data_IF_891528577608
#
_entry.id   IF_891528577608
#
_cell.length_a   1.000
_cell.length_b   1.000
_cell.length_c   1.000
_cell.angle_alpha   90.00
_cell.angle_beta   90.00
_cell.angle_gamma   90.00
#
_symmetry.space_group_name_H-M   'P 1'
#
loop_
_entity.id
_entity.type
_entity.pdbx_description
1 polymer ?
#
# COMPACT_ATOMS: atom_id res chain seq x y z
N UNK A 1 -43.82 -4.02 -10.39
CA UNK A 1 -43.69 -4.42 -9.05
C UNK A 1 -42.02 -5.56 -9.24
N UNK A 2 -40.84 -4.76 -8.81
CA UNK A 2 -39.79 -5.23 -8.96
C UNK A 2 -39.59 -5.84 -8.27
N UNK A 3 -39.32 -7.12 -7.74
CA UNK A 3 -38.67 -7.63 -6.57
C UNK A 3 -37.12 -7.29 -6.47
N UNK A 4 -36.95 -7.22 -5.28
CA UNK A 4 -35.62 -7.06 -4.86
C UNK A 4 -34.69 -8.04 -4.66
N UNK A 5 -33.74 -8.84 -5.46
CA UNK A 5 -33.21 -9.92 -4.65
C UNK A 5 -32.22 -9.56 -3.68
N UNK A 6 -32.21 -9.88 -2.08
CA UNK A 6 -31.68 -9.71 -1.13
C UNK A 6 -30.27 -10.45 -1.52
N UNK A 7 -29.09 -8.99 -0.92
CA UNK A 7 -28.52 -9.59 -1.18
C UNK A 7 -27.82 -10.43 0.29
N UNK A 8 -28.33 -11.44 0.64
CA UNK A 8 -27.48 -12.38 1.67
C UNK A 8 -25.93 -12.74 1.55
N UNK A 9 -25.14 -12.33 2.23
CA UNK A 9 -23.80 -12.46 2.68
C UNK A 9 -22.70 -11.42 2.94
N UNK A 10 -22.10 -11.36 3.89
CA UNK A 10 -20.85 -11.10 4.50
C UNK A 10 -20.87 -9.50 4.98
N UNK A 11 -21.59 -9.14 6.25
CA UNK A 11 -21.47 -8.03 6.78
C UNK A 11 -21.59 -7.98 8.38
N UNK A 12 -20.96 -9.58 8.59
CA UNK A 12 -20.21 -10.25 10.31
C UNK A 12 -18.97 -10.08 10.54
N UNK A 13 -17.89 -10.02 9.66
CA UNK A 13 -16.42 -10.41 9.85
C UNK A 13 -15.47 -9.12 9.09
N UNK A 14 -16.36 -7.94 8.58
CA UNK A 14 -15.20 -6.98 8.23
C UNK A 14 -14.80 -5.68 9.21
N UNK A 15 -16.62 -6.08 10.33
CA UNK A 15 -16.52 -4.90 11.50
C UNK A 15 -15.26 -5.50 12.24
N UNK A 16 -14.66 -6.75 12.43
CA UNK A 16 -13.84 -7.40 13.57
C UNK A 16 -12.09 -6.83 13.58
N UNK A 17 -11.77 -6.38 12.04
CA UNK A 17 -10.88 -5.94 11.80
C UNK A 17 -10.76 -4.74 12.20
N UNK A 18 -11.43 -3.76 12.08
CA UNK A 18 -11.59 -2.92 12.60
C UNK A 18 -11.23 -2.33 14.02
N UNK A 19 -12.36 -3.12 14.41
CA UNK A 19 -12.83 -2.93 15.67
C UNK A 19 -10.84 -3.40 16.80
N UNK A 20 -10.65 -4.34 15.84
CA UNK A 20 -9.36 -4.97 16.86
C UNK A 20 -8.08 -3.62 16.78
N UNK A 21 -8.36 -2.77 15.64
CA UNK A 21 -7.19 -2.02 16.11
C UNK A 21 -8.06 -0.32 16.79
N UNK A 22 -8.61 -0.21 16.74
CA UNK A 22 -9.51 1.13 17.12
C UNK A 22 -9.94 1.11 18.55
N UNK A 23 -9.58 -0.17 19.42
CA UNK A 23 -9.99 0.10 21.31
C UNK A 23 -9.58 -0.93 21.61
N UNK A 24 -8.58 -1.88 21.48
CA UNK A 24 -8.04 -2.94 22.32
C UNK A 24 -7.08 -2.50 23.32
N UNK A 25 -6.09 -1.36 23.15
CA UNK A 25 -5.78 -0.67 24.47
C UNK A 25 -6.17 -0.61 25.17
N UNK A 26 -7.19 0.58 25.49
CA UNK A 26 -7.79 1.46 25.78
C UNK A 26 -8.56 0.80 26.93
N UNK A 27 -9.81 -0.12 26.69
CA UNK A 27 -10.08 -1.45 27.60
C UNK A 27 -9.23 -1.64 28.22
N UNK A 28 -7.57 -2.81 28.15
CA UNK A 28 -7.23 -3.12 28.88
C UNK A 28 -6.41 -1.97 29.67
N UNK A 29 -6.20 -0.61 29.08
CA UNK A 29 -5.74 0.19 30.42
C UNK A 29 -6.65 0.44 31.47
N UNK A 30 -8.05 1.24 30.99
CA UNK A 30 -8.78 0.99 32.29
C UNK A 30 -8.74 -0.05 33.29
N UNK A 31 -8.76 -1.10 32.73
CA UNK A 31 -9.33 -2.07 33.44
C UNK A 31 -7.66 -2.35 34.54
N UNK A 32 -6.18 -1.70 33.63
CA UNK A 32 -5.34 -2.11 35.03
C UNK A 32 -5.30 -0.94 35.81
N UNK A 33 -5.82 0.57 35.20
CA UNK A 33 -6.21 1.76 36.31
C UNK A 33 -6.70 1.40 37.49
N UNK A 34 -8.27 0.50 37.15
CA UNK A 34 -8.81 0.73 38.32
C UNK A 34 -8.59 -0.53 39.07
N UNK A 35 -7.92 -1.90 38.70
CA UNK A 35 -7.02 -2.89 39.49
C UNK A 35 -6.24 -2.07 40.58
N UNK A 36 -5.29 -1.63 40.12
CA UNK A 36 -4.43 -0.43 40.62
C UNK A 36 -5.08 0.21 41.81
N UNK A 37 -5.42 1.14 41.26
CA UNK A 37 -6.17 1.92 42.40
C UNK A 37 -7.12 0.94 43.84
N UNK A 38 -7.56 0.05 43.34
CA UNK A 38 -8.57 -1.00 44.21
C UNK A 38 -7.04 -1.52 44.94
N UNK A 39 -5.59 -2.47 44.39
CA UNK A 39 -4.98 -2.67 45.07
C UNK A 39 -3.81 -1.31 45.75
N UNK A 40 -4.02 0.10 45.28
CA UNK A 40 -3.33 0.44 46.08
C UNK A 40 -4.17 0.90 47.62
N UNK A 41 -5.59 1.01 47.17
CA UNK A 41 -6.32 1.38 48.34
C UNK A 41 -6.62 0.46 49.12
N UNK A 42 -5.85 -0.72 49.56
CA UNK A 42 -5.60 -2.20 49.85
C UNK A 42 -4.16 -2.36 50.01
N UNK A 43 -3.45 -1.26 50.16
CA UNK A 43 -1.90 -1.02 50.77
C UNK A 43 -0.69 -1.91 50.03
N UNK A 44 -1.11 -2.29 48.51
CA UNK A 44 0.05 -2.92 47.79
C UNK A 44 1.10 -2.55 47.32
N UNK A 45 2.40 -3.12 47.27
CA UNK A 45 3.55 -2.65 46.76
C UNK A 45 3.98 -3.48 45.24
N UNK A 46 4.19 -2.88 44.42
CA UNK A 46 5.22 -2.98 43.44
C UNK A 46 4.96 -4.08 42.23
N UNK A 47 5.27 -5.29 42.63
CA UNK A 47 5.95 -6.35 42.09
C UNK A 47 4.53 -7.60 41.64
N UNK A 48 3.43 -7.53 41.79
CA UNK A 48 2.21 -8.56 41.26
C UNK A 48 2.32 -8.29 39.99
N UNK A 49 1.42 -9.24 39.14
CA UNK A 49 1.10 -9.32 37.72
C UNK A 49 -0.28 -9.12 38.39
N UNK A 50 -1.24 -8.05 37.07
CA UNK A 50 -2.57 -8.23 37.55
C UNK A 50 -2.62 -9.30 36.11
N UNK A 51 -4.49 -9.70 36.24
CA UNK A 51 -4.93 -10.47 35.57
C UNK A 51 -5.73 -9.29 34.27
N UNK A 52 -5.46 -9.39 33.31
CA UNK A 52 -6.38 -8.71 32.49
C UNK A 52 -6.96 -9.14 31.39
N UNK A 53 -7.84 -8.68 30.95
CA UNK A 53 -9.27 -9.75 30.41
C UNK A 53 -8.82 -8.97 28.69
N UNK A 54 -8.33 -9.80 27.74
CA UNK A 54 -8.20 -9.09 26.18
C UNK A 54 -9.41 -9.22 26.01
N UNK A 55 -9.10 -8.34 24.27
CA UNK A 55 -10.35 -7.99 23.53
C UNK A 55 -11.05 -9.78 23.25
N UNK A 56 -10.13 -10.65 22.80
CA UNK A 56 -10.32 -12.24 22.44
C UNK A 56 -10.82 -13.14 23.98
N UNK A 57 -11.05 -12.27 24.98
CA UNK A 57 -11.93 -12.97 25.77
C UNK A 57 -10.55 -13.67 26.79
N UNK A 58 -9.25 -13.38 26.31
CA UNK A 58 -8.19 -14.47 27.50
C UNK A 58 -7.82 -13.47 28.38
N UNK A 59 -7.18 -14.45 29.10
CA UNK A 59 -6.67 -13.68 30.30
C UNK A 59 -5.10 -13.43 30.33
N UNK A 60 -5.01 -12.32 30.08
CA UNK A 60 -2.77 -12.10 30.01
C UNK A 60 -2.43 -11.49 31.68
N UNK A 61 -1.49 -12.01 32.33
CA UNK A 61 -1.22 -12.09 33.52
C UNK A 61 0.14 -10.92 33.23
N UNK A 62 0.04 -9.62 33.30
CA UNK A 62 1.36 -8.78 33.23
C UNK A 62 1.70 -8.10 34.01
N UNK A 63 2.78 -7.44 34.33
CA UNK A 63 3.11 -6.51 35.17
C UNK A 63 2.58 -5.15 34.91
N UNK A 64 1.85 -4.32 35.54
CA UNK A 64 1.45 -3.11 35.39
C UNK A 64 2.51 -2.03 35.21
N UNK A 65 2.19 -1.06 34.84
CA UNK A 65 3.56 0.42 34.63
C UNK A 65 2.17 1.64 34.05
N UNK A 66 2.05 2.21 35.77
CA UNK A 66 1.09 3.16 35.35
C UNK A 66 1.44 4.71 35.82
N UNK A 67 1.84 5.40 34.45
CA UNK A 67 2.86 6.73 35.21
C UNK A 67 3.73 7.00 35.37
N UNK A 68 4.61 5.58 35.98
CA UNK A 68 6.01 5.36 35.85
C UNK A 68 6.74 4.88 34.52
N UNK A 69 8.17 4.94 35.22
CA UNK A 69 9.13 4.62 33.94
C UNK A 69 9.97 3.12 34.81
N UNK A 70 9.95 2.43 33.67
CA UNK A 70 10.54 0.53 33.76
C UNK A 70 11.51 0.07 32.76
N UNK A 71 12.73 -0.45 33.47
CA UNK A 71 13.31 -0.65 32.48
C UNK A 71 13.66 -2.55 32.39
N UNK A 72 13.70 -2.83 31.17
CA UNK A 72 14.31 -4.76 31.09
C UNK A 72 14.93 -4.18 29.97
N UNK A 73 16.32 -5.21 31.72
CA UNK A 73 17.57 -5.61 30.99
C UNK A 73 18.00 -6.99 30.66
N UNK A 74 18.42 -7.22 30.01
CA UNK A 74 19.08 -8.44 29.55
C UNK A 74 19.42 -9.63 31.15
N UNK A 75 18.79 -9.10 31.86
CA UNK A 75 18.99 -10.09 33.35
C UNK A 75 17.40 -9.94 34.05
N UNK A 76 16.68 -8.68 33.63
CA UNK A 76 15.38 -9.05 33.63
C UNK A 76 14.43 -10.34 33.72
N UNK A 77 13.50 -10.59 34.51
CA UNK A 77 12.92 -11.74 34.21
C UNK A 77 11.61 -11.53 33.64
N UNK A 78 11.96 -12.61 32.39
CA UNK A 78 10.84 -12.44 31.11
C UNK A 78 9.38 -12.10 31.52
N UNK A 79 8.75 -11.41 31.05
CA UNK A 79 7.64 -10.77 31.38
C UNK A 79 6.64 -10.35 30.61
N UNK A 80 5.11 -10.06 30.74
CA UNK A 80 4.27 -9.57 29.65
C UNK A 80 4.04 -8.06 30.31
N UNK A 81 3.65 -6.98 29.40
CA UNK A 81 3.70 -5.72 30.44
C UNK A 81 2.46 -4.76 30.11
N UNK A 82 1.82 -4.52 31.02
CA UNK A 82 0.54 -3.19 30.34
C UNK A 82 0.89 -1.66 30.97
N UNK A 83 1.49 -1.00 29.67
CA UNK A 83 1.74 0.30 29.93
C UNK A 83 0.60 1.20 29.79
N UNK A 84 0.54 2.09 30.90
CA UNK A 84 -0.41 3.23 30.84
C UNK A 84 -0.52 4.73 30.92
N UNK A 85 -1.26 5.92 31.34
CA UNK A 85 -1.29 6.90 31.63
C UNK A 85 0.01 7.59 31.85
N UNK A 86 0.43 7.57 30.54
CA UNK A 86 2.00 8.13 30.47
C UNK A 86 2.98 7.45 30.88
N UNK A 87 3.16 6.26 30.89
CA UNK A 87 4.41 5.22 31.68
C UNK A 87 5.38 4.71 30.56
N UNK A 88 6.29 4.75 30.92
CA UNK A 88 7.70 4.51 30.05
C UNK A 88 7.96 3.01 30.32
N UNK A 89 7.91 2.36 28.95
CA UNK A 89 8.57 0.81 29.12
C UNK A 89 9.90 1.06 28.28
N UNK A 90 11.02 0.78 29.06
CA UNK A 90 11.97 0.69 28.06
C UNK A 90 12.69 -0.69 27.94
N UNK A 91 12.83 -1.10 27.24
CA UNK A 91 13.21 -2.51 27.05
C UNK A 91 15.13 -2.55 26.23
N UNK A 92 15.85 -2.83 27.07
CA UNK A 92 17.50 -2.58 26.46
C UNK A 92 18.12 -3.56 26.74
N UNK A 93 18.12 -4.47 25.62
CA UNK A 93 18.64 -5.87 25.28
C UNK A 93 18.03 -6.74 26.46
N UNK A 94 16.66 -5.93 26.58
CA UNK A 94 15.78 -7.53 27.43
C UNK A 94 15.22 -8.28 26.46
N UNK A 95 14.02 -9.18 27.10
CA UNK A 95 13.01 -9.65 26.45
C UNK A 95 11.92 -9.58 27.24
N UNK A 96 10.96 -9.62 26.42
CA UNK A 96 9.50 -9.21 26.91
C UNK A 96 8.61 -10.31 26.10
N UNK A 97 7.33 -10.69 27.05
CA UNK A 97 6.35 -11.08 25.95
C UNK A 97 5.40 -10.18 25.40
N UNK A 98 4.06 -10.22 25.61
CA UNK A 98 2.93 -9.30 25.37
C UNK A 98 3.26 -7.61 25.75
N UNK A 99 3.19 -6.27 24.93
CA UNK A 99 3.33 -5.04 25.75
C UNK A 99 1.91 -5.10 25.39
N UNK A 100 1.28 -4.61 26.43
CA UNK A 100 -0.13 -3.65 25.67
C UNK A 100 0.00 -2.00 26.46
N UNK A 101 0.46 -0.93 25.25
CA UNK A 101 0.91 0.41 25.95
C UNK A 101 -0.79 1.63 25.44
N UNK A 102 -1.44 2.48 26.17
CA UNK A 102 -2.14 3.01 26.31
C UNK A 102 -1.92 4.49 26.72
N UNK A 103 -1.95 5.38 25.90
CA UNK A 103 -1.54 7.24 26.09
C UNK A 103 -0.17 7.03 26.93
N UNK A 104 0.55 5.80 26.47
CA UNK A 104 2.46 5.71 26.61
C UNK A 104 3.43 5.74 26.02
N UNK A 105 4.67 5.24 26.59
CA UNK A 105 5.69 5.18 25.25
C UNK A 105 6.20 4.10 25.57
N UNK A 106 7.14 3.23 24.71
CA UNK A 106 7.53 2.17 24.47
C UNK A 106 8.75 2.06 23.75
N UNK A 107 10.20 2.28 24.33
CA UNK A 107 11.00 2.13 24.08
C UNK A 107 11.91 0.84 23.66
N UNK A 108 12.69 0.41 22.86
CA UNK A 108 13.20 -0.94 22.49
C UNK A 108 14.29 -0.82 21.71
N UNK A 109 15.36 -1.20 22.51
CA UNK A 109 16.75 -0.93 22.11
C UNK A 109 17.56 -2.04 22.31
N UNK A 110 18.13 -2.92 20.98
CA UNK A 110 18.47 -3.73 20.71
C UNK A 110 17.79 -5.24 21.63
N UNK A 111 16.39 -5.19 22.29
CA UNK A 111 15.91 -5.99 22.71
C UNK A 111 14.82 -7.00 21.82
N UNK A 112 13.80 -7.35 22.67
CA UNK A 112 12.79 -8.03 21.99
C UNK A 112 11.25 -8.40 22.22
N UNK A 113 10.33 -8.67 21.42
CA UNK A 113 9.33 -8.31 22.60
C UNK A 113 8.37 -10.08 21.20
N UNK A 114 8.58 -10.98 22.68
CA UNK A 114 7.43 -11.88 21.99
C UNK A 114 5.88 -11.80 22.45
N UNK A 115 5.17 -12.41 21.29
CA UNK A 115 3.48 -12.15 21.31
C UNK A 115 3.16 -10.56 21.23
N UNK A 116 4.00 -10.17 20.91
CA UNK A 116 2.83 -8.98 19.60
C UNK A 116 3.42 -7.45 20.62
N UNK A 117 3.42 -6.09 20.19
CA UNK A 117 3.31 -5.21 20.46
C UNK A 117 1.88 -3.98 20.47
N UNK A 118 1.39 -4.30 21.00
CA UNK A 118 -0.15 -3.10 21.01
C UNK A 118 0.10 -1.92 21.51
N UNK A 119 -0.57 -1.00 20.31
CA UNK A 119 -0.55 0.60 20.85
C UNK A 119 -1.77 1.31 20.72
N UNK A 120 -2.11 2.13 21.74
CA UNK A 120 -3.03 2.99 21.24
C UNK A 120 -2.81 4.03 22.15
N UNK A 121 -3.28 4.79 21.13
CA UNK A 121 -2.82 6.68 21.22
C UNK A 121 -1.54 6.27 21.97
N UNK A 122 0.22 5.70 21.44
CA UNK A 122 0.93 5.64 21.97
C UNK A 122 2.30 5.83 21.27
N UNK A 123 3.19 5.92 21.41
CA UNK A 123 4.22 5.90 20.60
C UNK A 123 5.38 4.89 20.66
N UNK A 124 5.99 4.45 20.23
CA UNK A 124 7.10 3.43 20.30
C UNK A 124 8.33 3.79 18.88
N UNK A 125 9.80 3.89 19.78
CA UNK A 125 10.94 4.18 19.36
C UNK A 125 11.15 2.64 18.95
N UNK A 126 12.11 1.85 18.02
CA UNK A 126 12.13 0.08 17.92
C UNK A 126 13.89 0.40 17.13
N UNK A 127 14.84 0.07 17.87
CA UNK A 127 16.17 0.11 16.90
C UNK A 127 17.03 -0.86 17.17
N UNK A 128 17.13 -1.87 16.54
CA UNK A 128 17.96 -3.23 16.28
C UNK A 128 17.52 -4.35 16.97
N UNK A 129 15.79 -4.23 16.99
CA UNK A 129 15.33 -5.50 18.00
C UNK A 129 14.64 -6.66 17.12
N UNK A 130 14.16 -6.97 17.66
CA UNK A 130 12.98 -8.22 17.12
C UNK A 130 11.68 -7.73 17.65
N UNK A 131 10.49 -7.99 17.13
CA UNK A 131 8.98 -8.05 17.49
C UNK A 131 8.78 -9.17 16.64
N UNK A 132 8.20 -10.40 17.50
CA UNK A 132 7.49 -10.93 16.91
C UNK A 132 6.04 -11.78 17.65
N UNK A 133 5.04 -12.06 16.71
CA UNK A 133 4.00 -12.76 17.42
C UNK A 133 3.72 -14.03 16.34
N UNK A 134 3.30 -15.63 16.68
CA UNK A 134 3.25 -16.48 16.31
C UNK A 134 1.92 -16.49 15.74
N UNK A 135 0.77 -16.06 16.62
CA UNK A 135 -0.09 -16.39 16.88
C UNK A 135 -1.00 -14.97 16.58
N UNK A 136 -0.75 -13.84 16.38
CA UNK A 136 -1.91 -12.89 15.74
C UNK A 136 -0.66 -11.71 15.15
N UNK A 137 -1.09 -10.30 15.48
CA UNK A 137 -0.25 -9.38 15.00
C UNK A 137 0.71 -9.01 15.24
N UNK A 138 1.87 -9.12 14.69
CA UNK A 138 2.91 -8.19 15.14
C UNK A 138 3.53 -7.09 16.26
N UNK A 139 2.52 -6.31 15.25
CA UNK A 139 2.42 -4.80 16.05
C UNK A 139 1.29 -4.04 15.37
N UNK A 140 0.06 -3.37 15.94
CA UNK A 140 -1.02 -3.09 16.11
C UNK A 140 -0.70 -1.32 16.44
N UNK A 141 -1.12 -0.53 15.53
CA UNK A 141 -0.70 1.10 16.25
C UNK A 141 -2.51 1.37 15.94
N UNK A 142 -3.06 1.91 17.23
CA UNK A 142 -4.21 2.18 17.40
C UNK A 142 -4.85 3.31 18.01
N UNK A 143 -6.07 4.00 17.46
CA UNK A 143 -6.58 5.49 17.89
C UNK A 143 -7.32 5.31 18.86
N UNK A 144 -7.70 6.34 19.82
CA UNK A 144 -9.06 6.45 21.07
C UNK A 144 -9.67 7.33 19.90
N UNK A 145 -11.24 7.26 19.98
CA UNK A 145 -12.02 8.11 19.10
C UNK A 145 -12.56 9.53 20.54
N UNK A 146 -11.89 10.38 19.80
CA UNK A 146 -12.75 11.89 20.48
C UNK A 146 -11.40 11.99 21.71
N UNK A 147 -9.88 11.57 21.84
CA UNK A 147 -9.18 11.76 22.23
C UNK A 147 -7.84 13.32 21.98
N UNK A 148 -7.42 13.89 22.31
CA UNK A 148 -6.78 15.15 22.23
C UNK A 148 -5.87 14.96 20.88
N UNK A 149 -4.90 13.72 21.06
CA UNK A 149 -4.02 13.67 19.35
C UNK A 149 -4.37 11.98 19.69
N UNK A 150 -5.41 11.33 18.79
CA UNK A 150 -5.42 10.25 18.15
C UNK A 150 -4.73 9.51 17.65
N UNK A 151 -3.97 8.08 17.72
CA UNK A 151 -3.54 7.68 16.67
C UNK A 151 -2.21 7.00 17.26
N UNK A 152 -1.77 6.10 17.41
CA UNK A 152 -0.73 5.23 17.94
C UNK A 152 0.62 6.17 16.71
N UNK A 153 1.89 5.88 16.92
CA UNK A 153 3.08 6.07 16.12
C UNK A 153 3.92 5.19 16.45
N UNK A 154 5.23 4.36 14.92
CA UNK A 154 6.04 3.90 15.93
C UNK A 154 6.78 3.98 14.52
N UNK A 155 8.22 4.24 15.17
CA UNK A 155 9.18 4.62 14.37
C UNK A 155 10.55 3.48 14.62
N UNK A 156 10.53 2.67 13.55
CA UNK A 156 11.05 1.29 13.73
C UNK A 156 12.32 1.37 12.68
N UNK A 157 13.98 0.91 13.14
CA UNK A 157 15.13 1.02 12.63
C UNK A 157 15.92 0.15 12.55
N UNK A 158 16.38 -0.48 11.78
CA UNK A 158 17.26 -1.72 11.66
C UNK A 158 16.83 -2.86 12.34
N UNK A 159 15.28 -3.53 12.39
CA UNK A 159 14.64 -4.27 13.02
C UNK A 159 14.44 -5.40 12.61
N UNK A 160 13.55 -6.44 12.94
CA UNK A 160 13.02 -7.24 11.98
C UNK A 160 11.87 -7.02 13.19
N UNK A 161 10.41 -7.37 12.12
CA UNK A 161 9.30 -7.44 12.61
C UNK A 161 8.71 -8.70 11.82
N UNK A 162 7.90 -9.53 13.01
CA UNK A 162 6.94 -10.73 12.07
C UNK A 162 5.73 -10.58 12.40
N UNK A 163 4.73 -10.85 12.23
CA UNK A 163 3.11 -11.30 12.88
C UNK A 163 2.31 -12.47 11.98
N UNK A 164 1.90 -13.33 12.48
CA UNK A 164 0.63 -13.82 12.03
C UNK A 164 -0.78 -13.55 11.70
N UNK A 165 -0.63 -13.26 10.21
CA UNK A 165 -2.22 -12.74 9.39
C UNK A 165 -1.54 -11.73 9.18
N UNK A 166 -1.02 -10.69 10.28
CA UNK A 166 -0.49 -9.38 9.50
C UNK A 166 0.65 -8.84 10.25
N UNK A 167 1.74 -8.19 9.56
CA UNK A 167 2.91 -8.19 10.03
C UNK A 167 3.15 -6.72 11.22
N UNK A 168 2.27 -5.89 10.73
CA UNK A 168 2.01 -4.67 10.73
C UNK A 168 0.55 -4.30 10.59
N UNK A 169 -0.68 -3.66 11.85
CA UNK A 169 -1.76 -3.17 11.45
C UNK A 169 -2.00 -1.62 11.91
N UNK A 170 -2.07 -0.73 11.23
CA UNK A 170 -1.95 0.32 10.81
C UNK A 170 -3.43 1.43 10.88
N UNK A 171 -3.94 1.33 12.54
CA UNK A 171 -5.40 2.03 12.31
C UNK A 171 -5.11 3.29 12.15
N UNK A 172 -6.43 3.90 12.15
CA UNK A 172 -6.46 5.38 12.07
C UNK A 172 -6.43 6.52 12.52
N UNK A 173 -5.52 7.78 12.04
CA UNK A 173 -4.85 8.17 12.35
C UNK A 173 -3.50 7.80 13.00
N UNK A 174 -2.99 6.48 12.70
CA UNK A 174 -1.68 5.97 13.28
C UNK A 174 -0.85 6.21 12.48
N UNK A 175 0.26 6.28 12.41
CA UNK A 175 1.95 6.40 11.74
C UNK A 175 2.75 5.45 12.21
N UNK A 176 3.19 5.06 10.79
CA UNK A 176 4.50 4.18 10.95
C UNK A 176 5.43 4.09 10.09
N UNK A 177 6.98 4.00 10.72
CA UNK A 177 7.78 5.06 10.09
C UNK A 177 8.95 3.58 9.71
N UNK A 178 9.18 3.16 8.90
CA UNK A 178 10.59 1.50 8.56
C UNK A 178 11.26 2.27 7.85
N UNK A 179 12.45 1.96 8.82
CA UNK A 179 13.99 2.29 8.40
C UNK A 179 15.05 1.24 8.32
N UNK A 180 15.42 0.63 7.01
CA UNK A 180 16.55 -0.33 7.37
C UNK A 180 15.86 -1.60 8.01
N UNK A 181 14.41 -1.96 8.13
CA UNK A 181 13.63 -2.94 8.36
C UNK A 181 12.86 -3.72 7.79
N UNK A 182 13.15 -5.06 8.32
CA UNK A 182 12.59 -6.45 7.57
C UNK A 182 11.75 -6.53 8.36
N UNK A 183 10.49 -6.64 7.41
CA UNK A 183 9.34 -6.90 8.00
C UNK A 183 7.69 -7.80 7.10
N UNK A 184 7.80 -9.07 8.04
CA UNK A 184 7.18 -10.41 7.70
C UNK A 184 5.47 -10.53 7.75
N UNK A 185 4.47 -10.43 7.02
CA UNK A 185 3.34 -11.26 7.43
C UNK A 185 3.36 -12.40 7.07
N UNK A 186 3.29 -13.19 8.01
CA UNK A 186 3.12 -14.65 7.76
C UNK A 186 1.59 -15.48 7.88
N UNK A 187 1.41 -16.05 6.50
CA UNK A 187 -0.14 -16.72 6.25
C UNK A 187 -0.65 -17.72 7.19
N UNK A 188 -1.47 -17.05 8.17
CA UNK A 188 -2.48 -18.03 8.82
C UNK A 188 -3.35 -19.39 7.75
N UNK A 189 -3.57 -20.50 8.08
CA UNK A 189 -4.05 -21.65 7.70
C UNK A 189 -5.51 -20.93 6.53
N UNK A 190 -5.71 -19.45 7.16
CA UNK A 190 -6.74 -18.91 5.77
C UNK A 190 -6.05 -18.20 4.67
N UNK A 191 -4.79 -18.59 4.71
CA UNK A 191 -4.28 -17.66 3.41
C UNK A 191 -3.97 -15.99 3.68
N UNK A 192 -3.95 -15.42 4.62
CA UNK A 192 -4.10 -13.75 4.89
C UNK A 192 -3.36 -13.06 5.45
N UNK A 193 -1.99 -13.58 5.08
CA UNK A 193 -0.31 -13.14 5.77
C UNK A 193 -0.44 -11.79 4.80
N UNK A 194 -0.41 -10.11 5.15
CA UNK A 194 -0.62 -8.85 5.01
C UNK A 194 0.89 -8.38 5.34
N UNK A 195 1.91 -8.14 4.79
CA UNK A 195 3.08 -7.28 5.34
C UNK A 195 2.52 -5.87 6.43
N UNK A 196 1.70 -5.33 6.07
CA UNK A 196 1.06 -4.50 6.16
C UNK A 196 -0.78 -4.39 5.92
N UNK A 197 -1.34 -4.00 7.16
CA UNK A 197 -2.44 -3.66 6.59
C UNK A 197 -2.95 -2.14 7.53
N UNK A 198 -2.99 -1.34 6.38
CA UNK A 198 -3.73 0.01 6.62
C UNK A 198 -4.82 0.29 6.52
N UNK A 199 -5.48 1.10 7.46
CA UNK A 199 -6.93 1.08 7.83
C UNK A 199 -7.11 2.54 7.98
N UNK A 200 -6.68 3.42 7.23
CA UNK A 200 -6.62 5.06 7.39
C UNK A 200 -5.26 5.59 7.89
N UNK A 201 -4.00 4.96 8.51
CA UNK A 201 -2.99 5.63 8.56
C UNK A 201 -2.08 5.90 7.57
N UNK A 202 -1.15 6.60 8.11
CA UNK A 202 0.15 6.97 7.27
C UNK A 202 1.15 5.77 7.39
N UNK A 203 2.20 5.23 6.22
CA UNK A 203 3.13 4.29 6.52
C UNK A 203 4.00 4.99 5.00
N UNK A 204 5.53 5.05 5.47
CA UNK A 204 6.43 5.42 5.40
C UNK A 204 7.70 4.19 5.68
N UNK A 205 8.00 3.66 4.20
CA UNK A 205 8.93 2.97 4.22
C UNK A 205 10.40 3.20 3.50
N UNK A 206 11.18 3.52 4.27
CA UNK A 206 12.45 4.35 3.55
C UNK A 206 13.76 3.29 3.93
N UNK A 207 14.76 3.61 3.25
CA UNK A 207 16.29 3.21 3.18
C UNK A 207 16.42 1.86 3.46
N UNK A 208 16.10 0.97 2.54
CA UNK A 208 16.35 -0.23 2.30
C UNK A 208 15.57 -0.82 3.27
N UNK A 209 14.12 -0.79 3.42
CA UNK A 209 13.27 -1.58 3.99
C UNK A 209 12.84 -2.76 3.26
N UNK A 210 12.13 -3.59 4.08
CA UNK A 210 11.64 -4.93 2.63
C UNK A 210 10.48 -5.10 3.72
N UNK A 211 8.84 -5.20 3.05
CA UNK A 211 8.15 -5.79 3.69
C UNK A 211 7.28 -6.66 2.59
N UNK A 212 7.30 -7.88 3.13
CA UNK A 212 6.66 -8.95 2.62
C UNK A 212 5.82 -9.54 3.21
N UNK A 213 4.63 -9.76 2.53
CA UNK A 213 3.31 -10.57 2.91
C UNK A 213 2.97 -11.99 1.83
N UNK A 214 2.94 -12.80 2.88
CA UNK A 214 2.47 -14.30 2.30
C UNK A 214 1.21 -14.15 1.17
N UNK A 215 0.23 -13.43 1.48
CA UNK A 215 -0.67 -12.61 0.10
C UNK A 215 0.05 -11.57 -0.36
N UNK A 216 -0.59 -10.44 0.29
CA UNK A 216 0.12 -9.30 0.11
C UNK A 216 0.62 -8.02 0.49
N UNK A 217 1.75 -7.58 0.24
CA UNK A 217 2.65 -7.45 0.88
C UNK A 217 2.41 -5.71 1.92
N UNK A 218 1.30 -5.09 0.84
CA UNK A 218 0.67 -4.03 1.94
C UNK A 218 -1.22 -3.81 1.42
N UNK A 219 -2.15 -4.28 2.53
CA UNK A 219 -3.37 -4.02 2.06
C UNK A 219 -3.90 -2.89 2.76
N UNK A 220 -4.40 -1.98 2.06
CA UNK A 220 -4.88 -0.65 2.85
C UNK A 220 -6.76 -0.70 2.10
N UNK A 221 -7.38 -0.85 3.77
CA UNK A 221 -8.82 -0.53 3.82
C UNK A 221 -9.65 0.57 3.97
N UNK A 222 -10.54 0.72 4.00
CA UNK A 222 -11.19 1.89 4.79
C UNK A 222 -11.47 2.21 6.21
N UNK A 223 -10.32 3.14 6.68
CA UNK A 223 -9.99 3.11 7.75
C UNK A 223 -11.52 3.97 8.82
N UNK A 224 -12.06 4.56 7.97
CA UNK A 224 -13.16 5.44 8.71
C UNK A 224 -13.91 5.38 10.16
N UNK A 225 -14.01 6.07 10.45
CA UNK A 225 -15.24 5.83 11.98
C UNK A 225 -16.08 7.53 11.73
N UNK A 226 -17.24 7.36 12.44
CA UNK A 226 -17.75 8.33 13.22
C UNK A 226 -17.19 8.77 14.06
N UNK A 227 -17.38 10.29 14.21
CA UNK A 227 -17.05 10.73 15.88
C UNK A 227 -17.99 10.63 16.63
N UNK A 228 -18.07 10.64 17.92
CA UNK A 228 -19.12 9.97 18.79
C UNK A 228 -19.70 11.37 19.12
N UNK A 229 -19.43 12.23 19.10
CA UNK A 229 -20.15 13.61 19.84
C UNK A 229 -20.99 14.17 19.04
N UNK A 230 -20.70 14.07 17.19
CA UNK A 230 -21.02 15.04 16.23
C UNK A 230 -21.66 14.41 14.65
N UNK A 231 -20.73 13.11 14.80
CA UNK A 231 -21.59 11.84 13.84
C UNK A 231 -20.49 12.58 12.47
N UNK A 232 -19.49 13.26 12.43
CA UNK A 232 -18.53 13.53 11.58
C UNK A 232 -17.55 12.69 11.49
N UNK A 233 -17.43 12.54 9.82
CA UNK A 233 -16.55 11.60 9.23
C UNK A 233 -14.99 12.30 9.89
N UNK A 234 -14.65 10.91 10.29
CA UNK A 234 -12.87 11.06 10.81
C UNK A 234 -12.35 9.87 9.38
N UNK A 235 -11.24 10.76 9.41
CA UNK A 235 -10.41 9.88 8.28
C UNK A 235 -10.95 9.03 7.12
N UNK A 236 -10.17 8.79 6.03
CA UNK A 236 -10.61 8.17 4.94
C UNK A 236 -9.08 8.49 3.58
N UNK A 237 -7.99 8.90 4.15
CA UNK A 237 -6.95 9.36 3.04
C UNK A 237 -5.58 8.72 4.01
N UNK A 238 -5.97 7.49 3.59
CA UNK A 238 -4.04 6.92 3.97
C UNK A 238 -2.92 7.68 2.70
N UNK A 239 -2.33 7.49 3.44
CA UNK A 239 -1.02 8.21 2.81
C UNK A 239 0.24 7.24 2.79
N UNK A 240 0.94 6.44 1.46
CA UNK A 240 2.04 5.77 1.88
C UNK A 240 2.82 5.65 0.79
N UNK A 241 4.24 6.39 1.40
CA UNK A 241 5.43 6.22 0.88
C UNK A 241 5.89 5.15 1.11
N UNK A 242 6.64 4.57 -0.26
CA UNK A 242 7.76 3.53 -0.44
C UNK A 242 8.90 4.03 -0.69
N UNK A 243 9.95 4.21 -0.54
CA UNK A 243 11.43 5.21 -0.60
C UNK A 243 12.76 4.53 -0.52
N UNK A 244 13.41 4.06 -1.54
CA UNK A 244 14.53 2.94 -1.48
C UNK A 244 14.47 1.85 -0.56
N UNK A 245 13.22 0.81 -1.23
CA UNK A 245 12.59 0.07 -0.81
C UNK A 245 11.90 -1.01 -1.07
N UNK A 246 11.53 -2.18 -0.91
CA UNK A 246 10.79 -3.29 -1.50
C UNK A 246 9.61 -3.83 -0.78
N UNK A 247 8.57 -3.77 -1.48
CA UNK A 247 7.09 -4.30 -0.86
C UNK A 247 6.43 -5.42 -2.01
N UNK A 248 6.64 -6.48 -1.42
CA UNK A 248 6.29 -8.15 -2.12
C UNK A 248 4.76 -8.80 -1.10
N UNK A 249 4.56 -9.34 -2.07
CA UNK A 249 3.10 -9.68 -2.25
C UNK A 249 3.58 -11.28 -2.64
N UNK A 250 3.74 -12.44 -1.61
CA UNK A 250 4.00 -13.57 -2.23
C UNK A 250 3.91 -14.73 -3.21
N UNK A 251 1.87 -14.36 -3.26
CA UNK A 251 1.38 -15.28 -3.64
C UNK A 251 -0.45 -14.32 -4.20
N UNK A 252 -0.38 -12.74 -3.63
CA UNK A 252 -1.56 -11.96 -4.22
C UNK A 252 -0.20 -10.68 -4.59
N UNK A 253 -0.87 -9.62 -4.47
CA UNK A 253 -0.56 -8.21 -5.12
C UNK A 253 0.54 -7.41 -4.22
N UNK A 254 1.27 -6.81 -5.16
CA UNK A 254 2.58 -5.98 -3.90
C UNK A 254 1.54 -5.13 -2.77
N UNK A 255 0.52 -4.26 -3.13
CA UNK A 255 -0.76 -3.34 -3.12
C UNK A 255 -1.62 -3.74 -3.20
N UNK A 256 -2.39 -3.88 -2.60
CA UNK A 256 -4.41 -3.98 -2.18
C UNK A 256 -5.01 -3.21 -1.65
N UNK A 257 -5.75 -2.44 -2.65
CA UNK A 257 -6.36 -1.54 -2.11
C UNK A 257 -8.02 -1.76 -2.10
N UNK A 258 -8.80 -2.59 -1.33
CA UNK A 258 -10.14 -2.71 -0.73
C UNK A 258 -11.05 -3.21 0.55
N UNK A 259 -12.17 -3.74 0.36
CA UNK A 259 -12.67 -3.60 1.96
C UNK A 259 -13.48 -2.45 2.23
N UNK A 260 -14.21 -2.07 1.46
CA UNK A 260 -15.28 -0.78 1.84
C UNK A 260 -15.80 -1.31 2.73
N UNK A 261 -15.94 -0.57 3.61
CA UNK A 261 -16.54 -0.67 5.22
C UNK A 261 -18.28 0.55 5.26
N UNK A 262 -17.42 1.74 5.79
CA UNK A 262 -18.34 3.05 5.55
C UNK A 262 -18.18 4.01 4.39
N UNK A 263 -17.26 4.25 3.81
CA UNK A 263 -16.52 5.03 3.30
C UNK A 263 -15.62 4.55 1.63
N UNK A 264 -15.88 4.88 0.87
CA UNK A 264 -15.07 4.96 -0.34
C UNK A 264 -13.44 4.88 0.06
N UNK A 265 -12.69 4.37 -0.17
CA UNK A 265 -11.40 4.72 -0.07
C UNK A 265 -10.96 5.52 -1.09
N UNK A 266 -9.98 6.64 -0.29
CA UNK A 266 -9.40 7.46 -1.01
C UNK A 266 -8.02 7.75 -0.57
N UNK A 267 -6.89 6.68 -1.48
CA UNK A 267 -5.44 6.34 -0.98
C UNK A 267 -4.36 6.92 -2.59
N UNK A 268 -3.40 7.76 -1.34
CA UNK A 268 -2.21 8.16 -1.63
C UNK A 268 -0.74 7.52 -1.54
N UNK A 269 -0.60 6.82 -3.02
CA UNK A 269 0.58 6.37 -2.66
C UNK A 269 1.35 6.46 -3.77
N UNK A 270 2.74 6.19 -3.13
CA UNK A 270 4.08 6.84 -3.61
C UNK A 270 5.29 5.74 -4.05
N UNK A 271 5.80 5.65 -4.74
CA UNK A 271 6.67 4.67 -5.16
C UNK A 271 7.90 6.12 -5.36
N UNK A 272 8.99 5.68 -4.60
CA UNK A 272 10.12 6.65 -5.07
C UNK A 272 11.28 6.07 -4.83
N UNK A 273 12.73 6.61 -5.80
CA UNK A 273 14.01 6.49 -5.43
C UNK A 273 14.45 4.87 -5.75
N UNK A 274 13.96 4.30 -6.86
CA UNK A 274 14.52 3.08 -7.12
C UNK A 274 14.11 2.02 -5.85
N UNK A 275 12.71 2.43 -5.93
CA UNK A 275 11.83 1.43 -5.21
C UNK A 275 11.13 0.04 -5.72
N UNK A 276 11.24 -0.71 -5.67
CA UNK A 276 10.90 -2.09 -6.78
C UNK A 276 9.37 -2.69 -5.41
N UNK A 277 8.64 -2.66 -6.41
CA UNK A 277 6.89 -3.50 -6.13
C UNK A 277 7.02 -5.29 -6.55
N UNK A 278 6.56 -6.06 -5.66
CA UNK A 278 6.90 -7.51 -6.38
C UNK A 278 5.86 -7.77 -6.11
N UNK A 279 5.42 -8.85 -7.09
CA UNK A 279 3.78 -9.41 -6.87
C UNK A 279 4.14 -11.09 -7.52
N UNK A 280 3.45 -12.21 -6.85
CA UNK A 280 3.16 -13.45 -6.87
C UNK A 280 1.80 -13.53 -8.15
N UNK A 281 1.02 -12.93 -8.30
CA UNK A 281 0.04 -12.66 -9.08
C UNK A 281 0.29 -11.75 -10.66
N UNK A 282 1.45 -11.27 -10.00
CA UNK A 282 1.64 -10.34 -11.75
C UNK A 282 1.18 -9.04 -11.69
N UNK A 283 0.24 -8.99 -11.04
CA UNK A 283 -0.63 -7.42 -10.45
C UNK A 283 0.70 -6.74 -9.20
N UNK A 284 0.48 -5.58 -9.60
CA UNK A 284 1.60 -5.02 -8.55
C UNK A 284 0.42 -3.63 -7.51
N UNK A 285 -0.37 -3.38 -8.31
CA UNK A 285 -1.30 -2.45 -7.63
C UNK A 285 -2.74 -3.28 -7.71
N UNK A 286 -3.70 -3.28 -6.82
CA UNK A 286 -5.33 -3.78 -7.07
C UNK A 286 -5.70 -3.11 -6.50
N UNK A 287 -7.05 -2.43 -7.08
CA UNK A 287 -7.60 -1.40 -6.57
C UNK A 287 -9.48 -1.68 -6.88
N UNK A 288 -10.36 -2.11 -5.78
CA UNK A 288 -11.32 -2.31 -5.60
C UNK A 288 -12.76 -1.77 -4.89
N UNK A 289 -14.05 -2.04 -4.92
CA UNK A 289 -14.34 -1.70 -3.51
C UNK A 289 -15.01 -0.28 -4.00
N UNK A 290 -15.04 0.52 -5.17
CA UNK A 290 -15.57 1.75 -5.20
C UNK A 290 -14.38 2.76 -4.72
N UNK A 291 -13.22 1.86 -4.58
CA UNK A 291 -11.94 3.37 -4.24
C UNK A 291 -11.55 4.10 -5.08
N UNK A 292 -10.46 5.30 -4.45
CA UNK A 292 -9.94 5.74 -5.47
C UNK A 292 -8.62 5.94 -5.31
N UNK A 293 -7.51 5.64 -5.94
CA UNK A 293 -5.98 5.46 -5.84
C UNK A 293 -5.03 6.44 -6.92
N UNK A 294 -4.69 7.78 -6.02
CA UNK A 294 -3.43 8.11 -6.86
C UNK A 294 -2.28 7.70 -6.66
N UNK A 295 -1.81 6.73 -7.46
CA UNK A 295 -0.56 6.08 -7.77
C UNK A 295 0.73 6.90 -8.68
N UNK A 296 1.39 7.10 -7.63
CA UNK A 296 2.79 8.33 -8.07
C UNK A 296 4.03 7.44 -7.72
N UNK A 297 4.57 6.97 -9.65
CA UNK A 297 5.85 6.69 -9.74
C UNK A 297 7.01 7.81 -10.05
N UNK A 298 7.91 7.92 -9.41
CA UNK A 298 8.94 8.53 -9.20
C UNK A 298 10.34 7.66 -8.70
N UNK A 299 10.99 8.19 -10.27
CA UNK A 299 12.56 7.20 -10.18
C UNK A 299 12.60 5.85 -9.89
N UNK A 300 11.96 4.96 -10.28
CA UNK A 300 11.35 4.15 -9.71
C UNK A 300 11.07 2.79 -10.95
N UNK A 301 11.50 1.55 -10.99
CA UNK A 301 11.36 0.61 -12.16
C UNK A 301 10.53 -0.69 -11.44
N UNK A 302 9.24 -0.55 -12.58
CA UNK A 302 7.94 -1.06 -12.27
C UNK A 302 8.01 -1.78 -12.59
N UNK A 303 8.16 -3.56 -12.29
CA UNK A 303 7.52 -4.52 -13.67
C UNK A 303 6.37 -5.64 -13.09
N UNK A 304 5.12 -5.73 -13.80
CA UNK A 304 3.92 -6.25 -13.51
C UNK A 304 2.58 -5.39 -13.78
N UNK A 305 1.53 -5.18 -13.64
CA UNK A 305 0.06 -4.82 -13.82
C UNK A 305 -0.67 -3.64 -12.99
N UNK A 306 -1.18 -3.11 -13.04
CA UNK A 306 -1.84 -1.92 -12.36
C UNK A 306 -3.64 -2.47 -12.72
N UNK A 307 -4.08 -2.62 -11.78
CA UNK A 307 -5.31 -3.40 -12.20
C UNK A 307 -6.84 -2.35 -10.74
N UNK A 308 -7.71 -1.93 -11.73
CA UNK A 308 -8.55 -1.38 -11.54
C UNK A 308 -10.12 -2.05 -11.64
N UNK A 309 -10.72 -2.39 -10.57
CA UNK A 309 -12.06 -2.93 -10.77
C UNK A 309 -13.35 -1.92 -11.84
N UNK A 310 -14.11 -2.11 -12.21
CA UNK A 310 -15.14 -1.35 -12.76
C UNK A 310 -15.91 -0.34 -12.31
N UNK A 311 -15.63 -0.34 -10.88
CA UNK A 311 -16.34 0.63 -9.83
C UNK A 311 -15.18 1.73 -9.11
N UNK A 312 -13.58 1.28 -9.76
CA UNK A 312 -12.76 1.92 -9.00
C UNK A 312 -12.29 3.29 -9.93
N UNK A 313 -11.32 4.00 -8.71
CA UNK A 313 -10.79 5.14 -9.74
C UNK A 313 -9.34 4.86 -9.71
N UNK A 314 -8.43 4.23 -10.80
CA UNK A 314 -6.83 4.37 -10.90
C UNK A 314 -6.28 5.50 -11.58
N UNK A 315 -5.80 6.32 -10.60
CA UNK A 315 -4.83 7.62 -11.73
C UNK A 315 -3.36 7.23 -11.31
N UNK A 316 -2.78 7.21 -12.35
CA UNK A 316 -1.44 7.23 -12.57
C UNK A 316 -0.44 8.26 -12.93
N UNK A 317 0.56 8.60 -12.48
CA UNK A 317 1.58 9.38 -12.79
C UNK A 317 2.73 8.72 -12.63
N UNK A 318 3.89 8.80 -13.92
CA UNK A 318 5.16 8.36 -13.82
C UNK A 318 6.26 9.53 -14.11
N UNK A 319 6.62 9.61 -13.55
CA UNK A 319 7.81 11.11 -13.11
C UNK A 319 9.33 10.70 -13.32
N UNK A 320 9.93 11.72 -13.66
CA UNK A 320 11.48 11.43 -13.14
C UNK A 320 12.12 10.17 -13.93
N UNK A 321 11.87 10.03 -15.03
CA UNK A 321 12.63 8.47 -15.33
C UNK A 321 11.76 7.40 -14.51
N UNK A 322 10.89 7.54 -14.54
CA UNK A 322 10.30 6.29 -14.00
C UNK A 322 9.65 5.44 -15.00
N UNK A 323 9.56 4.30 -14.64
CA UNK A 323 9.44 3.11 -16.07
C UNK A 323 7.79 1.92 -15.23
N UNK A 324 7.35 1.92 -15.85
CA UNK A 324 6.64 1.01 -15.72
C UNK A 324 6.71 -0.12 -16.75
N UNK A 325 6.72 -1.15 -16.95
CA UNK A 325 6.94 -2.68 -17.38
C UNK A 325 5.79 -3.05 -17.49
N UNK A 326 4.14 -3.30 -17.49
CA UNK A 326 3.28 -4.03 -17.75
C UNK A 326 1.98 -3.05 -18.12
N UNK A 327 0.90 -3.56 -17.73
CA UNK A 327 -0.59 -2.99 -18.33
C UNK A 327 -1.02 -2.68 -17.30
N UNK A 328 -1.89 -1.07 -17.39
CA UNK A 328 -2.87 -0.49 -16.76
C UNK A 328 -4.61 -1.09 -17.34
N UNK A 329 -5.37 -1.90 -16.57
CA UNK A 329 -6.37 -2.64 -16.49
C UNK A 329 -7.20 -1.62 -15.68
N UNK A 330 -8.21 -1.16 -16.47
CA UNK A 330 -9.35 -0.28 -16.22
C UNK A 330 -8.60 1.39 -15.74
N UNK A 331 -7.58 1.50 -15.88
CA UNK A 331 -7.38 2.80 -15.94
C UNK A 331 -7.93 4.13 -16.24
N UNK A 332 -8.10 5.09 -15.24
CA UNK A 332 -8.94 6.41 -15.68
C UNK A 332 -7.90 7.44 -16.03
N UNK A 333 -6.93 7.59 -15.74
CA UNK A 333 -5.67 8.84 -15.54
C UNK A 333 -4.33 8.33 -15.56
N UNK A 334 -3.55 8.33 -16.73
CA UNK A 334 -2.17 8.29 -17.14
C UNK A 334 -1.61 9.88 -17.14
N UNK A 335 -0.84 10.29 -16.53
CA UNK A 335 0.42 10.96 -16.77
C UNK A 335 1.17 11.11 -16.78
N UNK A 336 2.14 11.24 -17.70
CA UNK A 336 3.78 10.65 -18.18
C UNK A 336 4.60 12.24 -17.84
N UNK A 337 5.70 12.56 -16.99
CA UNK A 337 6.20 13.49 -16.94
C UNK A 337 7.16 13.39 -16.14
N UNK A 338 8.30 14.40 -17.17
CA UNK A 338 9.93 14.09 -17.02
C UNK A 338 10.81 13.21 -16.98
N UNK A 339 9.93 12.81 -18.47
CA UNK A 339 11.22 11.79 -19.03
C UNK A 339 10.48 10.46 -18.39
N UNK A 340 9.27 10.17 -17.70
CA UNK A 340 8.81 8.41 -17.52
C UNK A 340 8.27 8.20 -18.45
N UNK A 341 8.16 6.36 -18.79
CA UNK A 341 8.22 5.57 -19.71
C UNK A 341 7.06 4.99 -19.13
N UNK A 342 6.35 4.03 -20.01
CA UNK A 342 5.53 3.45 -20.17
C UNK A 342 5.52 1.85 -21.01
N UNK A 343 5.79 0.92 -20.60
CA UNK A 343 5.94 0.13 -21.63
C UNK A 343 4.76 -0.81 -21.22
N UNK A 344 3.54 -0.99 -21.98
CA UNK A 344 2.91 -2.10 -22.13
C UNK A 344 3.22 -3.53 -22.96
N UNK A 345 2.24 -4.73 -22.41
CA UNK A 345 2.42 -6.23 -22.63
C UNK A 345 1.56 -6.39 -23.35
N UNK A 346 0.38 -5.53 -23.76
CA UNK A 346 -0.66 -6.11 -24.39
C UNK A 346 -2.17 -5.12 -24.92
N UNK A 347 -3.04 -5.49 -25.49
CA UNK A 347 -3.89 -4.17 -26.08
C UNK A 347 -4.11 -3.50 -24.66
N UNK A 348 -4.64 -1.98 -24.68
CA UNK A 348 -4.75 -1.44 -23.13
C UNK A 348 -5.78 -0.68 -23.69
N UNK A 349 -6.46 0.10 -22.72
CA UNK A 349 -7.47 1.02 -22.36
C UNK A 349 -7.19 1.86 -21.29
N UNK A 350 -6.80 3.09 -21.64
CA UNK A 350 -6.89 4.39 -20.46
C UNK A 350 -7.61 5.32 -20.77
N UNK A 351 -8.85 5.77 -19.96
CA UNK A 351 -9.63 7.01 -20.44
C UNK A 351 -8.85 8.07 -20.81
N UNK A 352 -7.79 8.91 -20.02
CA UNK A 352 -7.23 10.35 -20.31
C UNK A 352 -5.61 9.96 -20.10
N UNK A 353 -4.80 10.00 -21.34
CA UNK A 353 -3.11 9.92 -21.05
C UNK A 353 -2.78 11.61 -21.57
N UNK A 354 -2.11 11.98 -20.58
CA UNK A 354 -1.71 13.16 -20.96
C UNK A 354 0.17 13.38 -20.56
N UNK A 355 0.76 13.42 -21.37
CA UNK A 355 2.29 13.67 -21.29
C UNK A 355 2.65 15.36 -21.42
N UNK A 356 4.14 15.31 -20.62
CA UNK A 356 4.76 16.13 -21.12
C UNK A 356 6.55 15.93 -20.87
N UNK A 357 6.51 15.21 -22.16
CA UNK A 357 7.97 14.78 -21.99
C UNK A 357 7.61 12.59 -21.76
N UNK A 358 8.32 12.26 -21.96
CA UNK A 358 8.42 10.53 -21.61
C UNK A 358 7.94 10.31 -23.22
N UNK A 359 7.57 8.88 -23.19
CA UNK A 359 7.21 7.82 -23.99
C UNK A 359 6.32 6.96 -23.75
N UNK A 360 5.48 6.16 -24.32
CA UNK A 360 4.62 5.00 -24.12
C UNK A 360 5.25 3.88 -25.44
N UNK A 361 5.92 2.56 -25.13
CA UNK A 361 6.07 1.39 -26.07
C UNK A 361 5.08 0.69 -25.68
N UNK A 362 5.11 -0.26 -26.92
CA UNK A 362 3.95 -1.24 -27.31
C UNK A 362 4.90 -2.58 -27.16
N UNK A 363 4.26 -3.67 -26.51
CA UNK A 363 4.92 -4.99 -26.39
C UNK A 363 5.42 -5.23 -27.62
N UNK A 364 6.50 -6.63 -27.63
CA UNK A 364 7.47 -7.08 -28.30
C UNK A 364 7.08 -8.45 -29.36
N UNK A 365 5.89 -8.79 -29.14
CA UNK A 365 5.11 -10.12 -29.30
C UNK A 365 4.30 -9.49 -29.76
N UNK A 366 3.54 -9.15 -31.18
CA UNK A 366 2.90 -9.16 -32.02
C UNK A 366 2.37 -7.36 -31.83
N UNK A 367 1.40 -7.17 -32.39
CA UNK A 367 0.81 -5.94 -32.76
C UNK A 367 -0.53 -5.46 -32.06
N UNK A 368 -0.31 -4.34 -30.95
CA UNK A 368 -1.35 -3.98 -30.20
C UNK A 368 -2.01 -2.32 -30.11
N UNK A 369 -3.46 -2.30 -29.74
CA UNK A 369 -3.68 -1.27 -29.54
C UNK A 369 -3.80 -0.33 -28.08
N UNK A 370 -3.63 0.69 -28.38
CA UNK A 370 -4.09 1.52 -27.26
C UNK A 370 -4.95 2.37 -27.48
N UNK A 371 -5.85 1.93 -26.42
CA UNK A 371 -7.17 3.03 -26.87
C UNK A 371 -7.22 3.81 -25.96
N UNK A 372 -7.75 5.64 -26.08
CA UNK A 372 -7.81 6.63 -25.25
C UNK A 372 -9.31 6.92 -25.66
N UNK A 373 -9.90 7.83 -24.56
CA UNK A 373 -10.69 8.99 -24.91
C UNK A 373 -10.13 9.69 -25.24
N UNK A 374 -9.24 10.45 -24.32
CA UNK A 374 -8.68 11.85 -24.21
C UNK A 374 -6.98 11.13 -24.40
N UNK A 375 -6.13 12.31 -25.11
CA UNK A 375 -4.59 12.83 -25.32
C UNK A 375 -4.89 14.02 -25.38
N UNK A 376 -3.65 14.31 -24.35
CA UNK A 376 -2.84 15.61 -24.20
C UNK A 376 -1.39 15.58 -23.98
N UNK A 377 -1.14 17.30 -24.45
CA UNK A 377 0.61 17.20 -24.25
C UNK A 377 1.49 16.90 -25.30
N UNK A 378 3.02 16.61 -24.39
CA UNK A 378 3.95 15.90 -25.93
C UNK A 378 4.22 15.02 -25.06
N UNK A 379 4.80 14.33 -26.03
CA UNK A 379 5.65 12.76 -26.05
C UNK A 379 5.48 11.93 -27.12
N UNK A 380 6.49 10.77 -27.13
CA UNK A 380 6.80 9.79 -27.83
C UNK A 380 5.84 8.64 -28.01
N UNK A 381 5.74 7.99 -28.82
CA UNK A 381 5.25 6.44 -28.80
C UNK A 381 6.06 5.80 -29.86
N UNK A 382 6.40 4.67 -29.11
CA UNK A 382 7.38 3.35 -29.83
C UNK A 382 6.46 2.31 -30.43
N UNK A 383 6.36 2.22 -31.66
CA UNK A 383 5.73 1.30 -32.34
C UNK A 383 6.33 0.53 -33.55
N UNK A 384 5.28 -0.37 -33.70
CA UNK A 384 6.01 -1.37 -34.81
C UNK A 384 4.85 -1.86 -35.47
N UNK A 385 5.49 -1.80 -36.60
CA UNK A 385 4.50 -2.22 -38.06
C UNK A 385 4.92 -3.37 -38.70
N UNK A 386 4.23 -4.16 -39.73
CA UNK A 386 4.77 -5.09 -40.49
C UNK A 386 3.91 -4.89 -41.30
N UNK A 387 4.61 -3.74 -42.50
CA UNK A 387 4.11 -2.84 -43.62
C UNK A 387 3.87 -4.36 -44.75
N UNK A 388 4.38 -5.36 -45.15
CA UNK A 388 4.22 -6.24 -45.94
C UNK A 388 2.75 -6.99 -45.73
N UNK A 389 2.44 -7.24 -44.34
CA UNK A 389 1.37 -7.92 -43.85
C UNK A 389 0.26 -6.87 -43.42
N UNK A 390 0.58 -5.66 -44.12
CA UNK A 390 -0.44 -4.36 -43.35
C UNK A 390 -1.17 -4.14 -42.10
N UNK A 391 -0.15 -4.72 -40.87
CA UNK A 391 -0.38 -4.99 -40.03
C UNK A 391 0.80 -4.29 -38.88
N UNK A 392 0.18 -3.81 -37.71
CA UNK A 392 1.00 -2.85 -37.05
C UNK A 392 0.07 -2.48 -35.72
N UNK A 393 0.94 -1.57 -34.51
CA UNK A 393 0.62 -1.16 -33.35
C UNK A 393 -0.40 -0.10 -33.83
N UNK A 394 -1.48 0.55 -32.90
CA UNK A 394 -2.38 1.25 -33.29
C UNK A 394 -2.53 2.19 -31.96
N UNK A 395 -2.35 3.83 -32.28
CA UNK A 395 -2.94 4.84 -31.14
C UNK A 395 -4.29 4.97 -31.66
N UNK A 396 -5.41 4.45 -30.56
CA UNK A 396 -6.95 4.25 -30.99
C UNK A 396 -7.50 5.69 -29.87
N UNK A 397 -7.51 7.09 -30.44
CA UNK A 397 -8.48 8.06 -29.84
C UNK A 397 -9.63 8.23 -30.29
N UNK A 398 -10.46 7.65 -29.06
CA UNK A 398 -12.10 7.28 -29.24
C UNK A 398 -12.49 9.46 -28.97
N UNK A 399 -11.79 10.22 -28.98
CA UNK A 399 -12.58 11.37 -28.31
C UNK A 399 -11.18 12.71 -28.64
N UNK A 400 -11.36 13.92 -27.89
CA UNK A 400 -10.29 14.23 -28.41
C UNK A 400 -8.82 14.43 -28.23
N UNK A 401 -7.94 15.08 -29.13
CA UNK A 401 -6.39 14.88 -28.85
C UNK A 401 -6.02 16.31 -29.78
N UNK A 402 -4.98 16.49 -28.25
CA UNK A 402 -4.58 17.95 -28.67
C UNK A 402 -3.04 17.69 -28.08
N UNK A 403 -2.09 18.46 -28.82
CA UNK A 403 -0.67 18.88 -28.69
C UNK A 403 0.28 18.03 -29.79
N UNK A 404 1.58 17.85 -29.62
CA UNK A 404 2.16 17.60 -30.42
C UNK A 404 3.50 16.06 -29.49
N UNK A 405 3.02 15.09 -30.43
CA UNK A 405 3.28 13.36 -30.70
C UNK A 405 4.46 13.25 -31.56
N UNK A 406 5.43 12.58 -31.35
CA UNK A 406 6.75 11.66 -31.89
C UNK A 406 6.16 10.29 -32.46
N UNK A 407 6.34 9.58 -33.42
CA UNK A 407 6.01 8.39 -33.51
C UNK A 407 7.26 7.83 -34.08
N UNK A 408 7.89 7.08 -32.96
CA UNK A 408 9.13 5.95 -33.12
C UNK A 408 8.95 4.76 -33.85
N UNK A 409 8.86 4.68 -35.10
CA UNK A 409 7.96 3.51 -36.14
C UNK A 409 8.83 2.91 -36.00
N UNK A 410 9.01 1.14 -35.90
CA UNK A 410 10.42 0.22 -36.54
C UNK A 410 9.43 -0.72 -37.32
N UNK A 411 9.87 -0.96 -38.86
CA UNK A 411 9.09 -2.02 -39.34
C UNK A 411 9.68 -3.58 -39.08
N UNK A 412 9.01 -4.07 -39.22
CA UNK A 412 9.49 -5.77 -38.00
C UNK A 412 8.94 -6.81 -39.43
N UNK A 413 8.33 -6.61 -40.82
CA UNK A 413 8.21 -7.29 -41.65
C UNK A 413 9.11 -7.17 -42.45
N UNK A 414 8.91 -7.86 -43.85
CA UNK A 414 9.95 -7.86 -44.57
C UNK A 414 9.89 -6.73 -45.96
N UNK A 415 10.98 -6.60 -46.62
CA UNK A 415 11.27 -5.58 -47.35
C UNK A 415 9.58 -5.62 -48.03
N UNK A 416 9.07 -4.45 -48.56
CA UNK A 416 8.30 -4.57 -49.30
C UNK A 416 8.15 -4.15 -50.68
N UNK A 417 8.14 -4.77 -51.27
CA UNK A 417 8.91 -4.96 -53.13
C UNK A 417 7.34 -4.37 -53.73
N UNK A 418 6.14 -4.29 -53.34
CA UNK A 418 4.85 -4.17 -54.21
C UNK A 418 4.88 -2.82 -54.32
N UNK A 419 4.07 -2.44 -55.91
CA UNK A 419 3.57 -1.00 -55.89
C UNK A 419 2.08 -1.29 -55.50
N UNK A 420 1.22 -2.25 -55.07
CA UNK A 420 -0.01 -1.67 -54.55
C UNK A 420 -0.19 -1.44 -53.28
N UNK A 421 1.10 -1.35 -52.33
CA UNK A 421 0.74 -1.03 -51.20
C UNK A 421 0.19 -0.38 -50.14
N UNK A 422 -0.79 -0.46 -49.44
CA UNK A 422 -2.09 0.31 -49.14
C UNK A 422 -1.14 1.13 -47.24
N UNK A 423 -1.99 2.49 -47.61
CA UNK A 423 -1.41 3.34 -46.03
C UNK A 423 -1.59 2.31 -45.21
N UNK A 424 -0.97 1.94 -44.12
CA UNK A 424 -1.10 1.86 -42.79
C UNK A 424 -1.37 2.77 -41.85
N UNK A 425 -2.85 2.61 -41.33
CA UNK A 425 -2.88 3.30 -40.20
C UNK A 425 -2.24 3.24 -38.84
N UNK A 426 -1.60 4.36 -38.22
CA UNK A 426 -1.30 3.88 -37.20
C UNK A 426 -1.23 4.34 -35.93
N UNK A 427 -2.48 5.51 -36.18
CA UNK A 427 -3.06 6.90 -35.38
C UNK A 427 -4.55 6.72 -35.80
N UNK A 428 -5.45 6.84 -34.66
CA UNK A 428 -7.10 7.52 -35.16
C UNK A 428 -7.17 7.96 -33.73
N UNK A 429 -8.07 9.42 -34.60
CA UNK A 429 -8.69 10.40 -33.53
C UNK A 429 -10.20 10.76 -34.42
N UNK A 430 -10.62 10.90 -33.09
CA UNK A 430 -12.25 11.63 -33.44
C UNK A 430 -12.40 12.78 -33.62
N UNK A 431 -11.49 13.70 -33.28
CA UNK A 431 -11.43 14.94 -33.17
C UNK A 431 -10.34 15.57 -32.26
N UNK A 432 -9.57 16.95 -32.55
CA UNK A 432 -8.83 18.15 -31.74
C UNK A 432 -8.02 18.57 -32.65
N UNK A 433 -6.31 19.13 -31.96
CA UNK A 433 -5.52 19.84 -33.25
C UNK A 433 -4.12 18.94 -32.74
N UNK A 434 -4.25 17.38 -32.19
CA UNK A 434 -2.95 17.25 -31.88
C UNK A 434 -1.90 16.99 -33.20
N UNK A 435 -1.46 17.01 -33.13
CA UNK A 435 -0.36 16.84 -34.69
C UNK A 435 0.96 15.55 -34.54
N UNK A 436 0.86 14.83 -35.09
CA UNK A 436 1.53 13.34 -35.13
C UNK A 436 3.00 13.27 -36.50
N UNK A 437 4.14 13.61 -35.84
CA UNK A 437 5.20 13.34 -36.93
C UNK A 437 6.13 12.05 -36.71
N UNK A 438 6.85 11.86 -37.85
CA UNK A 438 7.77 10.11 -38.01
C UNK A 438 9.05 10.92 -37.24
N UNK A 439 9.33 9.91 -36.18
CA UNK A 439 10.61 10.93 -35.52
C UNK A 439 11.62 9.93 -37.03
N UNK A 440 12.56 10.86 -37.41
CA UNK A 440 13.60 10.16 -38.40
C UNK A 440 13.38 10.16 -39.69
N UNK A 441 12.15 11.12 -40.15
CA UNK A 441 11.19 11.66 -41.26
C UNK A 441 11.08 10.74 -42.45
N UNK A 442 11.33 8.90 -42.25
CA UNK A 442 11.14 7.88 -42.96
C UNK A 442 10.84 6.96 -42.22
N UNK A 443 10.43 5.44 -42.56
CA UNK A 443 10.07 4.31 -41.95
C UNK A 443 10.90 4.23 -43.37
N UNK A 444 12.16 3.09 -43.17
CA UNK A 444 12.99 2.64 -44.30
C UNK A 444 12.27 1.37 -44.54
N UNK A 445 12.00 1.06 -45.89
CA UNK A 445 11.10 0.12 -45.78
C UNK A 445 12.23 -1.47 -46.09
N UNK A 446 13.58 -1.32 -45.65
CA UNK A 446 14.65 -2.25 -45.82
C UNK A 446 15.80 -1.33 -44.95
N UNK A 447 16.57 -2.41 -44.23
CA UNK A 447 17.55 -2.08 -43.78
C UNK A 447 18.93 -1.72 -44.65
N UNK A 448 19.41 0.02 -44.22
CA UNK A 448 20.61 0.19 -45.18
C UNK A 448 21.97 -1.24 -45.25
N UNK A 449 22.07 -1.85 -45.91
CA UNK A 449 23.03 -2.85 -46.30
C UNK A 449 24.40 -2.56 -45.46
#
# INVERSE_FOLDING_TARGET
MVSYRKSNVRNFRSCILQFSVLAAGALVAAQVSADIQRKVNAGYQGDEKIAVILPNGEVLKAIPINGDSVTVGPQTPFDSYVVSNRGFLNVNGGRVGTVYATQSTVNIESGSVENGLHLTDSVSNIHGAVVSNDSGFGISLGGIIDSDKPGSEASIFSSNVSGLEVGIAVGLWGELNLVNTELHGAASQRGRGQGILSSGGNVFITQRSHVMGDLNGINITDGSARGSSDGSLIGNKPYTVINDSIVEGLTGAAIRVDQRVLFDIDADIAVQNHSELLSGNGNLLEVADSSTVNFNVDNSTLNGNLVADDTSTLKVTLQNGAQLNGDIINGNTLAITSGGQWQMQGDNAVKSLSMQGGSVGFAENGFHTLSLNELSGSGTFGMRVDLDNGVGDLINVNGQASGQFGLRVRNTGVEVISADMQPLKVVHTEGGDAQFSLLGGRVDLGAYS
#
